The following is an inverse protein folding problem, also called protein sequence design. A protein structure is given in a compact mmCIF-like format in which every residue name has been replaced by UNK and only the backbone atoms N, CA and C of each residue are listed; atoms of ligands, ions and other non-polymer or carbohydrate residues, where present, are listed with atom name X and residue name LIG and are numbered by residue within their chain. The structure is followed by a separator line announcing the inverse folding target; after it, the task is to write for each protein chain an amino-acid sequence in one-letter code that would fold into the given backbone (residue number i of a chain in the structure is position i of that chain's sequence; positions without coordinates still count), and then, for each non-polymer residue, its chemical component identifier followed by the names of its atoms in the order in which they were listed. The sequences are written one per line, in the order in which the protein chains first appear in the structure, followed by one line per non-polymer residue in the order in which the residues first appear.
data_IF_948598085239
#
_entry.id   IF_948598085239
#
_cell.length_a   1.000
_cell.length_b   1.000
_cell.length_c   1.000
_cell.angle_alpha   90.00
_cell.angle_beta   90.00
_cell.angle_gamma   90.00
#
_symmetry.space_group_name_H-M   'P 1'
#
loop_
_entity.id
_entity.type
_entity.pdbx_description
1 polymer ?
#
# COMPACT_ATOMS: atom_id res chain seq x y z
N UNK A 1 -11.42 10.31 -6.74
CA UNK A 1 -9.71 10.64 -6.34
C UNK A 1 -9.09 9.84 -7.19
N UNK A 2 -8.58 10.61 -7.73
CA UNK A 2 -6.82 10.36 -8.52
C UNK A 2 -5.83 9.93 -7.72
N UNK A 3 -5.59 8.54 -7.48
CA UNK A 3 -4.66 7.85 -7.12
C UNK A 3 -3.18 8.03 -7.75
N UNK A 4 -2.45 9.13 -7.77
CA UNK A 4 -1.07 9.51 -8.10
C UNK A 4 -0.06 8.37 -7.27
N UNK A 5 -0.14 6.85 -7.74
CA UNK A 5 1.08 6.32 -7.40
C UNK A 5 1.79 5.77 -8.46
N UNK A 6 1.23 6.41 -9.56
CA UNK A 6 2.22 6.36 -10.78
C UNK A 6 3.69 7.05 -11.00
N UNK A 7 4.00 7.89 -9.84
CA UNK A 7 5.33 8.49 -10.33
C UNK A 7 6.62 7.79 -9.84
N UNK A 8 6.67 6.01 -10.10
CA UNK A 8 7.60 5.34 -9.66
C UNK A 8 8.68 5.28 -11.10
N UNK A 9 8.84 6.23 -11.95
CA UNK A 9 10.13 5.82 -12.92
C UNK A 9 10.46 7.37 -12.94
N UNK A 10 10.19 8.15 -11.93
CA UNK A 10 11.13 9.74 -12.14
C UNK A 10 12.68 8.94 -10.88
N UNK A 11 13.77 10.06 -11.13
CA UNK A 11 14.51 9.65 -9.90
C UNK A 11 14.65 10.17 -8.60
N UNK A 12 13.12 10.62 -8.38
CA UNK A 12 12.58 11.09 -7.44
C UNK A 12 11.59 10.44 -6.40
N UNK A 13 11.67 10.90 -5.08
CA UNK A 13 9.99 10.56 -4.76
C UNK A 13 9.39 11.39 -4.42
N UNK A 14 8.04 11.57 -4.82
CA UNK A 14 6.82 12.50 -4.32
C UNK A 14 6.56 12.79 -2.59
N UNK A 15 7.38 13.87 -2.08
CA UNK A 15 7.37 14.11 -0.91
C UNK A 15 5.86 14.90 -0.67
N UNK A 16 4.93 15.70 -1.62
CA UNK A 16 3.91 16.29 -1.38
C UNK A 16 3.29 16.59 -2.61
N UNK A 17 2.00 16.29 -2.15
CA UNK A 17 0.88 16.83 -3.41
C UNK A 17 0.35 17.66 -3.19
N UNK A 18 0.08 18.98 -3.70
CA UNK A 18 -1.26 20.03 -3.11
C UNK A 18 -2.17 19.71 -4.59
N UNK A 19 -3.39 19.88 -4.20
CA UNK A 19 -4.49 19.71 -5.38
C UNK A 19 -4.31 20.96 -5.37
N UNK A 20 -4.03 21.81 -6.86
CA UNK A 20 -4.57 23.44 -7.34
C UNK A 20 -5.75 23.63 -7.89
N UNK A 21 -6.59 22.64 -8.24
CA UNK A 21 -8.02 23.00 -9.19
C UNK A 21 -8.42 21.57 -9.52
N UNK A 22 -9.41 21.51 -9.24
CA UNK A 22 -10.29 20.14 -9.65
C UNK A 22 -12.01 20.73 -10.51
N UNK A 23 -11.67 20.26 -11.55
CA UNK A 23 -13.49 20.69 -12.64
C UNK A 23 -14.09 19.02 -13.11
N UNK A 24 -15.06 18.98 -12.40
CA UNK A 24 -16.10 18.24 -12.94
C UNK A 24 -16.68 18.08 -13.52
N UNK A 25 -17.17 18.13 -14.87
CA UNK A 25 -17.79 17.62 -15.99
C UNK A 25 -18.29 16.32 -16.10
N UNK A 26 -19.68 16.35 -16.64
CA UNK A 26 -20.78 14.96 -16.26
C UNK A 26 -19.79 13.81 -16.90
N UNK A 27 -19.00 13.66 -17.78
CA UNK A 27 -18.33 12.23 -18.11
C UNK A 27 -16.51 12.40 -18.18
N UNK A 28 -15.79 13.77 -17.29
CA UNK A 28 -14.87 13.90 -17.37
C UNK A 28 -14.39 14.87 -15.78
N UNK A 29 -13.53 14.74 -15.64
CA UNK A 29 -13.07 15.53 -14.09
C UNK A 29 -11.81 15.82 -14.57
N UNK A 30 -11.29 17.07 -14.52
CA UNK A 30 -9.56 17.59 -15.01
C UNK A 30 -9.09 18.06 -13.41
N UNK A 31 -8.40 17.62 -12.83
CA UNK A 31 -7.36 18.05 -11.74
C UNK A 31 -6.24 18.32 -11.93
N UNK A 32 -5.55 19.62 -11.31
CA UNK A 32 -4.38 19.81 -11.57
C UNK A 32 -4.00 19.78 -10.17
N UNK A 33 -2.46 19.30 -10.17
CA UNK A 33 -1.94 19.12 -9.11
C UNK A 33 -0.63 19.71 -9.25
N UNK A 34 -0.02 20.16 -7.93
CA UNK A 34 1.42 20.67 -7.99
C UNK A 34 1.80 19.64 -6.75
N UNK A 35 3.25 19.41 -7.30
CA UNK A 35 4.21 17.69 -6.50
C UNK A 35 5.33 17.97 -6.38
N UNK A 36 5.78 17.96 -5.33
CA UNK A 36 7.08 18.13 -4.32
C UNK A 36 7.90 16.67 -5.13
N UNK A 37 8.76 16.99 -5.67
CA UNK A 37 9.60 16.07 -6.20
C UNK A 37 10.85 15.99 -5.32
N UNK A 38 11.41 15.19 -4.50
CA UNK A 38 12.86 14.87 -3.88
C UNK A 38 13.74 13.69 -4.38
N UNK A 39 14.78 14.68 -4.95
CA UNK A 39 15.83 13.87 -5.40
C UNK A 39 16.15 12.29 -4.36
N UNK A 40 16.14 11.12 -4.64
CA UNK A 40 16.20 10.21 -3.87
C UNK A 40 17.59 9.65 -3.97
N UNK A 41 18.20 9.44 -2.71
CA UNK A 41 19.76 9.07 -2.49
C UNK A 41 20.27 7.44 -2.93
N UNK A 42 21.56 7.40 -3.50
CA UNK A 42 21.63 6.13 -4.21
C UNK A 42 21.46 5.49 -5.09
N UNK A 43 21.92 4.31 -5.61
CA UNK A 43 21.68 3.85 -6.88
C UNK A 43 20.72 2.22 -6.44
N UNK A 44 20.41 2.21 -6.94
CA UNK A 44 19.30 0.72 -6.83
C UNK A 44 20.24 -0.59 -6.97
N UNK A 45 20.03 -1.33 -5.77
CA UNK A 45 20.91 -3.03 -6.32
C UNK A 45 20.09 -3.30 -6.80
N UNK A 46 20.03 -3.53 -8.40
CA UNK A 46 19.23 -4.65 -9.26
C UNK A 46 19.12 -6.29 -8.72
N UNK A 47 20.40 -6.79 -8.13
CA UNK A 47 20.18 -7.58 -7.80
C UNK A 47 19.44 -8.03 -6.68
N UNK A 48 18.76 -7.00 -5.48
CA UNK A 48 18.40 -7.11 -4.66
C UNK A 48 17.02 -6.73 -5.30
N UNK A 49 16.41 -7.51 -5.87
CA UNK A 49 15.01 -7.60 -6.63
C UNK A 49 13.81 -8.47 -6.12
N UNK A 50 13.46 -8.85 -4.60
CA UNK A 50 12.50 -9.83 -4.36
C UNK A 50 10.93 -9.26 -5.18
N UNK A 51 10.76 -10.85 -5.63
CA UNK A 51 9.22 -10.73 -6.28
C UNK A 51 8.39 -10.82 -4.93
N UNK A 52 7.35 -9.82 -4.66
CA UNK A 52 6.32 -10.13 -3.88
C UNK A 52 4.74 -9.40 -4.88
N UNK A 53 4.09 -10.49 -4.29
CA UNK A 53 2.42 -10.11 -5.19
C UNK A 53 1.29 -10.40 -3.87
N UNK A 54 0.33 -10.00 -4.38
CA UNK A 54 -0.65 -10.50 -3.24
C UNK A 54 -1.79 -11.80 -4.67
N UNK A 55 -2.37 -12.90 -3.25
CA UNK A 55 -2.84 -13.77 -3.96
C UNK A 55 -3.99 -13.67 -4.87
N UNK A 56 -4.67 -12.41 -4.37
CA UNK A 56 -5.33 -11.59 -5.60
C UNK A 56 -5.78 -10.29 -5.21
N UNK A 57 -6.54 -9.43 -6.84
CA UNK A 57 -6.04 -8.01 -6.39
C UNK A 57 -7.65 -7.64 -6.38
N UNK A 58 -8.98 -8.52 -6.43
CA UNK A 58 -9.88 -8.07 -6.14
C UNK A 58 -10.77 -9.09 -4.68
N UNK A 59 -11.00 -8.46 -4.03
CA UNK A 59 -11.49 -8.99 -2.61
C UNK A 59 -12.79 -8.64 -2.41
N UNK A 60 -13.56 -9.29 -1.77
CA UNK A 60 -15.08 -8.51 -1.07
C UNK A 60 -14.62 -8.36 0.27
N UNK A 61 -15.73 -7.72 0.70
CA UNK A 61 -15.44 -7.12 2.23
C UNK A 61 -15.35 -8.46 3.05
N UNK A 62 -14.47 -8.37 4.35
CA UNK A 62 -14.05 -9.98 4.94
C UNK A 62 -13.68 -10.62 4.32
N UNK A 63 -13.12 -11.22 3.04
CA UNK A 63 -12.50 -11.97 2.22
C UNK A 63 -10.54 -11.58 2.45
N UNK A 64 -10.27 -13.37 2.83
CA UNK A 64 -8.85 -13.52 3.23
C UNK A 64 -8.06 -13.29 1.97
N UNK A 65 -6.80 -12.95 1.97
CA UNK A 65 -5.64 -12.61 1.05
C UNK A 65 -4.71 -13.06 2.00
N UNK A 66 -3.53 -13.51 0.74
CA UNK A 66 -2.96 -13.59 1.37
C UNK A 66 -1.18 -12.74 0.19
N UNK A 67 0.09 -12.77 0.64
CA UNK A 67 0.98 -12.44 0.21
C UNK A 67 2.27 -13.46 -0.40
N UNK A 68 2.13 -13.49 -1.47
CA UNK A 68 3.18 -14.28 -2.58
C UNK A 68 4.70 -14.03 -2.26
N UNK A 69 5.56 -14.23 -1.55
CA UNK A 69 7.12 -13.90 -1.41
C UNK A 69 7.59 -14.67 -1.74
N UNK A 70 9.33 -14.20 -2.64
CA UNK A 70 9.79 -14.90 -3.28
C UNK A 70 10.97 -14.14 -3.55
N UNK A 71 12.12 -14.48 -2.55
CA UNK A 71 13.07 -13.45 -2.16
C UNK A 71 14.28 -14.04 -3.27
N UNK A 72 15.02 -12.90 -4.20
CA UNK A 72 15.92 -12.96 -4.48
C UNK A 72 17.46 -13.04 -3.35
N UNK A 73 17.58 -12.34 -3.00
CA UNK A 73 18.29 -12.29 -1.13
C UNK A 73 17.43 -12.21 -0.13
N UNK A 74 18.02 -12.71 0.97
CA UNK A 74 17.38 -12.67 2.64
C UNK A 74 16.99 -11.45 2.73
N UNK A 75 16.37 -11.03 2.87
CA UNK A 75 15.73 -9.26 3.34
C UNK A 75 14.53 -9.50 4.47
N UNK A 76 14.10 -8.36 5.34
CA UNK A 76 13.34 -8.07 6.11
C UNK A 76 12.05 -7.07 5.43
N UNK A 77 10.89 -7.71 6.24
CA UNK A 77 9.87 -6.88 5.09
C UNK A 77 8.65 -6.08 6.61
N UNK A 78 8.39 -5.23 5.50
CA UNK A 78 6.73 -4.23 6.22
C UNK A 78 6.39 -4.45 5.53
N UNK A 79 4.95 -4.44 5.71
CA UNK A 79 3.75 -4.77 4.78
C UNK A 79 2.86 -3.38 5.41
N UNK A 80 2.08 -2.41 4.26
CA UNK A 80 0.94 -1.79 5.00
C UNK A 80 0.33 -1.77 3.88
N UNK A 81 -1.13 -1.40 4.34
CA UNK A 81 -2.08 -0.82 3.31
C UNK A 81 -2.38 0.61 3.40
N UNK A 82 -2.40 1.01 2.48
CA UNK A 82 -3.02 2.66 1.64
C UNK A 82 -4.27 2.46 1.58
N UNK A 83 -5.15 3.34 2.32
CA UNK A 83 -5.98 3.50 2.20
C UNK A 83 -6.54 5.32 1.81
N UNK A 84 -6.94 5.81 0.76
CA UNK A 84 -7.31 6.75 0.97
C UNK A 84 -8.88 7.52 1.84
N UNK A 85 -9.64 6.32 2.30
CA UNK A 85 -10.96 6.59 2.71
C UNK A 85 -10.59 6.93 4.23
N UNK A 86 -9.76 7.25 4.83
CA UNK A 86 -9.54 7.28 6.01
C UNK A 86 -8.52 8.83 6.43
N UNK A 87 -8.58 9.20 7.90
CA UNK A 87 -8.00 10.56 7.74
C UNK A 87 -6.43 10.44 7.63
N UNK A 88 -6.08 11.49 7.15
CA UNK A 88 -4.41 11.80 6.54
C UNK A 88 -3.53 10.68 7.40
N UNK A 89 -3.51 10.99 8.71
CA UNK A 89 -2.19 10.60 9.71
C UNK A 89 -2.52 8.89 10.08
N UNK A 90 -4.02 8.13 9.69
CA UNK A 90 -3.83 6.65 9.18
C UNK A 90 -4.10 6.34 7.84
N UNK A 91 -3.46 7.06 6.98
CA UNK A 91 -3.62 6.67 5.52
C UNK A 91 -2.92 5.33 5.39
N UNK A 92 -1.47 5.35 6.17
CA UNK A 92 -0.86 3.60 6.10
C UNK A 92 -0.94 3.03 7.35
N UNK A 93 -1.60 1.97 7.21
CA UNK A 93 -1.63 0.98 8.45
C UNK A 93 -0.76 0.20 8.56
N UNK A 94 0.43 -0.23 9.61
CA UNK A 94 1.19 -1.64 9.49
C UNK A 94 0.37 -2.33 9.47
N UNK A 95 0.52 -3.93 8.47
CA UNK A 95 -0.25 -5.02 8.66
C UNK A 95 1.07 -5.95 9.27
N UNK A 96 2.08 -6.11 8.80
CA UNK A 96 3.46 -6.86 9.38
C UNK A 96 4.73 -5.94 9.44
N UNK A 97 5.37 -6.18 10.52
CA UNK A 97 5.33 -7.08 11.50
C UNK A 97 4.38 -6.49 12.48
N UNK A 98 3.49 -6.96 13.07
CA UNK A 98 2.85 -6.98 14.21
C UNK A 98 2.55 -7.37 15.92
N UNK A 99 1.58 -7.84 16.44
CA UNK A 99 1.82 -8.54 17.62
C UNK A 99 1.26 -9.95 17.29
N UNK A 100 1.61 -10.56 16.57
CA UNK A 100 1.37 -12.04 16.45
C UNK A 100 2.36 -12.52 15.83
N UNK A 101 2.66 -11.88 14.24
CA UNK A 101 3.94 -11.98 13.28
C UNK A 101 4.92 -10.60 13.90
N UNK A 102 6.34 -11.66 13.98
CA UNK A 102 6.97 -10.55 14.78
C UNK A 102 8.34 -10.27 13.33
N UNK A 103 8.95 -9.89 13.31
CA UNK A 103 9.97 -9.46 12.71
C UNK A 103 11.03 -10.39 12.13
N UNK A 104 11.43 -10.86 11.08
CA UNK A 104 11.50 -12.48 10.82
C UNK A 104 12.68 -12.06 9.05
N UNK A 105 13.24 -12.72 9.17
CA UNK A 105 14.32 -12.75 7.67
C UNK A 105 13.54 -13.77 6.63
N UNK A 106 13.73 -13.52 5.49
CA UNK A 106 12.72 -13.90 4.57
C UNK A 106 13.71 -14.53 3.48
N UNK A 107 13.85 -15.68 3.26
CA UNK A 107 15.09 -16.31 2.92
C UNK A 107 14.73 -17.50 1.60
N UNK A 108 13.22 -18.00 1.86
CA UNK A 108 12.79 -18.77 1.08
C UNK A 108 11.11 -17.94 0.48
N UNK A 109 10.92 -18.59 -0.59
CA UNK A 109 9.49 -18.95 -1.33
C UNK A 109 8.44 -19.04 0.01
N UNK A 110 7.19 -18.45 0.00
CA UNK A 110 6.37 -18.30 1.38
C UNK A 110 5.31 -18.01 0.89
N UNK A 111 4.08 -18.33 0.87
CA UNK A 111 2.24 -18.05 1.11
C UNK A 111 2.64 -16.93 2.87
N UNK A 112 2.54 -15.89 2.67
CA UNK A 112 2.00 -14.89 4.05
C UNK A 112 0.96 -14.01 4.15
N UNK A 113 0.19 -13.98 5.15
CA UNK A 113 1.08 -14.42 6.49
C UNK A 113 0.67 -15.84 7.36
N UNK A 114 1.71 -16.64 8.16
CA UNK A 114 1.85 -18.03 8.04
C UNK A 114 0.93 -18.03 9.64
N UNK A 115 0.56 -17.22 10.36
CA UNK A 115 0.05 -17.40 11.48
C UNK A 115 -1.41 -16.79 11.95
N UNK A 116 -1.54 -15.82 11.00
CA UNK A 116 -2.76 -15.12 11.35
C UNK A 116 -3.31 -14.81 9.94
N UNK A 117 -4.23 -13.88 9.77
CA UNK A 117 -5.14 -14.14 8.48
C UNK A 117 -5.31 -12.51 8.33
N UNK A 118 -4.95 -11.79 6.45
CA UNK A 118 -5.80 -10.82 7.03
C UNK A 118 -7.09 -10.89 6.18
N UNK A 119 -7.69 -9.98 5.97
CA UNK A 119 -8.86 -9.95 5.77
C UNK A 119 -9.12 -8.05 5.05
N UNK A 120 -9.54 -8.26 4.01
CA UNK A 120 -10.22 -6.97 3.16
C UNK A 120 -11.39 -6.61 3.96
N UNK A 121 -10.99 -5.12 4.03
CA UNK A 121 -12.71 -4.15 4.98
C UNK A 121 -12.54 -3.36 4.37
N UNK A 122 -13.99 -3.47 3.84
CA UNK A 122 -14.84 -2.13 3.19
C UNK A 122 -14.69 -1.06 4.00
N UNK A 123 -14.22 0.23 3.36
CA UNK A 123 -14.20 1.41 4.40
C UNK A 123 -15.77 1.84 4.70
N UNK A 124 -16.08 2.44 5.93
CA UNK A 124 -17.44 2.15 6.25
C UNK A 124 -18.28 3.85 5.41
N UNK A 125 -17.51 4.81 4.66
CA UNK A 125 -17.88 6.15 4.76
C UNK A 125 -17.78 6.73 3.38
N UNK A 126 -17.94 5.20 2.12
CA UNK A 126 -17.62 6.35 1.19
C UNK A 126 -19.16 5.19 0.01
N UNK A 127 -19.50 6.23 -0.76
CA UNK A 127 -20.72 6.20 -1.24
C UNK A 127 -20.93 5.65 -2.66
N UNK A 128 -19.44 4.67 -2.82
CA UNK A 128 -19.28 3.75 -3.82
C UNK A 128 -19.27 2.46 -3.34
N UNK A 129 -19.62 1.20 -4.29
CA UNK A 129 -19.88 -0.15 -4.22
C UNK A 129 -18.63 -0.47 -3.45
N UNK A 130 -17.33 0.13 -4.73
CA UNK A 130 -15.96 -0.57 -4.89
C UNK A 130 -14.82 0.55 -3.86
N UNK A 131 -13.82 0.22 -3.10
CA UNK A 131 -12.99 0.83 -2.49
C UNK A 131 -11.49 0.09 -3.01
N UNK A 132 -11.11 1.47 -3.61
CA UNK A 132 -9.59 0.88 -4.13
C UNK A 132 -8.43 1.23 -2.90
N UNK A 133 -7.68 0.21 -2.78
CA UNK A 133 -6.57 0.27 -1.68
C UNK A 133 -5.35 -0.22 -2.59
N UNK A 134 -3.96 0.10 -1.79
CA UNK A 134 -2.73 -0.09 -2.22
C UNK A 134 -1.73 -1.12 -0.58
N UNK A 135 -1.77 -2.45 -1.31
CA UNK A 135 -0.47 -2.52 -0.01
C UNK A 135 0.84 -2.41 -0.67
N UNK A 136 1.55 -2.09 0.50
CA UNK A 136 3.04 -1.26 0.57
C UNK A 136 3.78 -2.33 0.68
N UNK A 137 4.81 -2.83 0.01
CA UNK A 137 6.02 -4.01 0.69
C UNK A 137 7.06 -2.86 0.59
N UNK A 138 8.08 -3.09 2.06
CA UNK A 138 9.00 -2.40 1.57
C UNK A 138 10.19 -3.68 2.17
N UNK A 139 10.65 -3.99 1.75
CA UNK A 139 11.87 -4.89 1.61
C UNK A 139 12.83 -4.45 1.73
N UNK A 140 13.70 -4.68 3.24
CA UNK A 140 15.15 -3.99 3.39
C UNK A 140 16.13 -4.96 3.40
N UNK A 141 17.81 -4.71 3.39
CA UNK A 141 18.57 -5.86 3.79
C UNK A 141 18.81 -6.04 5.47
N UNK A 142 17.84 -4.56 6.18
CA UNK A 142 18.64 -4.41 7.41
C UNK A 142 17.25 -4.91 8.00
N UNK A 143 17.03 -4.98 9.27
CA UNK A 143 15.79 -4.66 9.73
C UNK A 143 15.80 -3.82 10.14
N UNK A 144 14.78 -2.67 10.05
CA UNK A 144 14.12 -1.77 10.00
C UNK A 144 12.70 -1.52 11.29
N UNK A 145 12.47 -0.87 12.31
CA UNK A 145 11.79 -0.42 12.85
C UNK A 145 10.85 1.01 12.44
N UNK A 146 9.70 0.54 11.70
CA UNK A 146 8.86 1.39 11.85
C UNK A 146 7.74 1.90 12.30
N UNK A 147 6.91 2.92 12.42
CA UNK A 147 6.08 3.07 13.56
C UNK A 147 4.69 2.55 12.80
N UNK A 148 3.49 2.61 13.29
CA UNK A 148 2.28 1.50 13.11
C UNK A 148 1.49 2.25 12.00
N UNK A 149 1.42 3.35 12.10
CA UNK A 149 0.31 4.72 11.39
C UNK A 149 1.53 5.58 11.03
N UNK A 150 0.93 5.95 9.44
CA UNK A 150 1.66 7.17 8.69
C UNK A 150 0.27 8.08 7.81
N UNK A 151 0.99 9.35 7.84
CA UNK A 151 0.47 10.04 6.75
C UNK A 151 1.25 9.14 5.23
N UNK A 152 1.06 9.60 3.73
CA UNK A 152 1.47 9.05 3.09
C UNK A 152 3.15 10.21 2.65
N UNK A 153 2.95 11.53 3.07
CA UNK A 153 3.81 12.51 3.28
C UNK A 153 5.15 11.50 4.32
N UNK A 154 4.37 11.55 5.20
CA UNK A 154 5.64 10.63 6.49
C UNK A 154 6.77 9.70 5.95
N UNK A 155 5.27 9.08 5.51
CA UNK A 155 5.92 7.56 4.82
C UNK A 155 7.20 7.53 3.57
N UNK A 156 6.70 8.27 2.90
CA UNK A 156 7.78 8.82 1.79
C UNK A 156 9.00 9.40 2.45
N UNK A 157 8.92 10.62 3.69
CA UNK A 157 9.90 11.19 3.88
C UNK A 157 11.15 9.69 4.50
N UNK A 158 10.08 8.97 5.43
CA UNK A 158 11.14 7.88 5.78
C UNK A 158 11.84 7.28 5.09
N UNK A 159 11.10 6.82 4.20
CA UNK A 159 11.92 6.01 3.24
C UNK A 159 12.75 6.58 2.48
N UNK A 160 13.31 7.88 2.57
CA UNK A 160 14.12 8.81 1.96
C UNK A 160 15.70 8.39 2.67
N UNK A 161 15.51 8.17 3.94
CA UNK A 161 16.67 8.58 4.92
C UNK A 161 16.95 6.78 4.81
N UNK A 162 16.48 5.62 3.79
CA UNK A 162 16.49 4.63 3.79
C UNK A 162 17.79 4.70 2.02
N UNK A 163 18.41 4.22 2.20
CA UNK A 163 19.52 3.97 0.96
C UNK A 163 18.97 3.24 -0.49
N UNK A 164 18.39 4.01 -1.40
CA UNK A 164 17.95 2.98 -2.56
C UNK A 164 18.33 1.72 -2.63
N UNK A 165 20.04 1.32 -2.19
CA UNK A 165 20.35 -0.04 -2.65
C UNK A 165 20.20 -0.97 -1.85
N UNK A 166 19.46 -0.85 -0.57
CA UNK A 166 19.00 -1.41 1.10
C UNK A 166 17.84 -1.59 0.98
N UNK A 167 16.76 -1.10 0.36
CA UNK A 167 15.45 -0.95 0.11
C UNK A 167 14.92 -1.21 -1.44
N UNK A 168 13.77 -2.09 -1.49
CA UNK A 168 12.85 -2.23 -2.39
C UNK A 168 11.28 -1.67 -1.81
N UNK A 169 10.49 -1.07 -2.58
CA UNK A 169 9.34 -0.86 -2.35
C UNK A 169 8.30 -0.84 -3.68
N UNK A 170 7.27 -1.79 -3.72
CA UNK A 170 6.15 -2.64 -4.20
C UNK A 170 5.44 -2.28 -3.75
N UNK A 171 4.74 -1.95 -4.50
CA UNK A 171 3.39 -1.13 -4.31
C UNK A 171 2.02 -2.37 -5.13
N UNK A 172 1.38 -3.41 -4.85
CA UNK A 172 0.04 -3.68 -5.25
C UNK A 172 -1.16 -3.35 -5.20
N UNK A 173 -1.78 -2.38 -5.83
CA UNK A 173 -3.14 -2.21 -6.39
C UNK A 173 -4.02 -3.57 -5.58
N UNK A 174 -5.06 -3.11 -5.69
CA UNK A 174 -6.40 -4.01 -5.27
C UNK A 174 -7.42 -3.32 -4.84
N UNK A 175 -8.89 -3.17 -5.27
CA UNK A 175 -10.14 -3.14 -5.14
C UNK A 175 -10.94 -3.86 -3.84
N UNK A 176 -11.69 -3.39 -3.11
CA UNK A 176 -12.62 -3.98 -2.27
C UNK A 176 -14.16 -4.19 -2.71
N UNK A 177 -15.24 -4.60 -2.53
CA UNK A 177 -16.42 -4.80 -3.22
C UNK A 177 -17.41 -5.18 -1.49
N UNK A 178 -17.88 -3.88 -1.55
CA UNK A 178 -18.98 -4.04 -0.51
C UNK A 178 -19.69 -5.08 -0.38
N UNK A 179 -20.03 -5.90 0.17
CA UNK A 179 -20.96 -7.24 0.40
C UNK A 179 -22.56 -6.25 0.39
N UNK A 180 -23.10 -6.72 -0.72
CA UNK A 180 -24.51 -6.12 -0.24
C UNK A 180 -25.22 -7.32 0.33
N UNK A 181 -25.43 -6.59 1.43
CA UNK A 181 -26.48 -7.57 2.28
C UNK A 181 -27.72 -7.02 1.74
N UNK A 182 -28.13 -8.39 0.78
CA UNK A 182 -29.66 -8.49 0.17
C UNK A 182 -30.65 -7.98 0.94
N UNK A 183 -31.41 -6.59 1.40
CA UNK A 183 -32.29 -5.83 1.80
C UNK A 183 -33.56 -6.74 1.40
N UNK A 184 -33.97 -8.12 2.17
CA UNK A 184 -35.32 -8.50 1.55
C UNK A 184 -35.93 -7.64 1.78
N UNK A 185 -36.69 -7.09 0.63
CA UNK A 185 -37.93 -6.36 1.37
C UNK A 185 -39.20 -7.23 1.78
N UNK A 186 -39.22 -7.30 2.50
CA UNK A 186 -40.59 -7.48 3.67
C UNK A 186 -41.60 -6.74 2.84
N UNK A 187 -42.19 -6.93 1.82
CA UNK A 187 -43.56 -6.60 1.31
C UNK A 187 -44.51 -6.32 2.46
N UNK A 188 -44.71 -5.79 2.45
CA UNK A 188 -46.71 -5.44 3.45
C UNK A 188 -47.33 -5.17 2.32
#
# INVERSE_FOLDING_TARGET
QLLVLSVSHTEGVVAGVKKLKEEVAPRTCYVALEVDVVKDKGTTDISFDPEIRMSQTRLRDGEHFKVIIKPTKPFYLNLFVFSPYVAEHDQLAQLYPNEIEKSRLFDKEIEFPTSSVYFAIFPKNISTDIADSVLIAVATKKEINLRKNFSLAEFNKRMQEIPKSERRIIRLPFSIWATRTAYTLKGN
#
